data_IF_558511229170
#
_entry.id   IF_558511229170
#
_cell.length_a   1.000
_cell.length_b   1.000
_cell.length_c   1.000
_cell.angle_alpha   90.00
_cell.angle_beta   90.00
_cell.angle_gamma   90.00
#
_symmetry.space_group_name_H-M   'P 1'
#
loop_
_entity.id
_entity.type
_entity.pdbx_description
1 polymer ?
#
# COMPACT_ATOMS: atom_id res chain seq x y z
N UNK A 1 1.28 -3.76 66.32
CA UNK A 1 0.37 -4.18 65.35
C UNK A 1 0.80 -3.11 63.99
N UNK A 2 1.54 -3.93 62.87
CA UNK A 2 1.90 -3.10 61.71
C UNK A 2 1.51 -3.17 60.75
N UNK A 3 0.91 -2.30 60.07
CA UNK A 3 -0.22 -2.09 58.71
C UNK A 3 0.78 -2.20 57.86
N UNK A 4 1.03 -3.12 56.82
CA UNK A 4 1.28 -3.11 55.58
C UNK A 4 0.98 -2.12 54.91
N UNK A 5 2.08 -1.98 53.74
CA UNK A 5 1.13 -0.72 52.91
C UNK A 5 0.77 -1.22 51.62
N UNK A 6 -0.34 -0.44 51.10
CA UNK A 6 -1.01 -1.29 50.30
C UNK A 6 0.02 -1.37 49.10
N UNK A 7 -0.10 -2.11 47.86
CA UNK A 7 0.40 -2.50 47.16
C UNK A 7 -0.57 -1.49 45.60
N UNK A 8 -0.02 -0.12 45.14
CA UNK A 8 -0.84 0.63 44.53
C UNK A 8 -0.53 -0.82 42.82
N UNK A 9 -1.85 -0.32 42.18
CA UNK A 9 -2.42 -1.03 41.35
C UNK A 9 -2.00 -0.54 39.62
N UNK A 10 -0.78 -1.83 39.99
CA UNK A 10 -0.04 -1.58 38.36
C UNK A 10 -0.50 -0.50 36.96
N UNK A 11 0.27 0.27 36.34
CA UNK A 11 -0.09 0.52 35.14
C UNK A 11 -0.73 -0.16 34.45
N UNK A 12 -2.02 -0.38 33.76
CA UNK A 12 -2.25 -1.28 32.55
C UNK A 12 -1.65 -1.12 31.50
N UNK A 13 -0.37 -2.53 31.32
CA UNK A 13 0.15 -2.11 29.96
C UNK A 13 -0.48 -2.13 28.75
N UNK A 14 -0.20 -1.35 28.24
CA UNK A 14 -1.02 -0.17 27.23
C UNK A 14 -0.71 -1.84 25.76
N UNK A 15 -1.98 -2.91 25.74
CA UNK A 15 -1.67 -3.51 24.66
C UNK A 15 -2.34 -3.12 23.46
N UNK A 16 -1.23 -3.28 22.39
CA UNK A 16 -1.30 -3.31 21.27
C UNK A 16 -2.42 -3.83 20.49
N UNK A 17 -3.04 -3.48 19.80
CA UNK A 17 -4.69 -3.86 19.39
C UNK A 17 -3.74 -4.52 17.72
N UNK A 18 -4.04 -6.06 17.25
CA UNK A 18 -4.28 -6.48 16.36
C UNK A 18 -3.20 -5.78 15.29
N UNK A 19 -4.68 -4.76 14.53
CA UNK A 19 -4.14 -3.37 13.65
C UNK A 19 -2.50 -2.98 13.60
N UNK A 20 -2.45 -2.85 14.80
CA UNK A 20 -1.00 -1.88 15.03
C UNK A 20 0.14 -3.18 14.46
N UNK A 21 0.13 -3.99 14.80
CA UNK A 21 1.22 -5.32 14.43
C UNK A 21 0.98 -4.97 12.80
N UNK A 22 0.02 -5.42 12.18
CA UNK A 22 -0.38 -5.08 10.37
C UNK A 22 0.79 -3.74 9.82
N UNK A 23 0.27 -2.30 10.66
CA UNK A 23 1.20 -1.56 10.06
C UNK A 23 2.49 -1.93 10.43
N UNK A 24 2.81 -2.12 11.60
CA UNK A 24 4.30 -2.28 11.51
C UNK A 24 5.29 -3.04 11.13
N UNK A 25 4.48 -4.07 10.54
CA UNK A 25 5.37 -5.52 10.45
C UNK A 25 5.53 -4.75 8.30
N UNK A 26 4.48 -3.87 7.87
CA UNK A 26 4.13 -3.36 6.69
C UNK A 26 5.08 -2.08 6.70
N UNK A 27 5.95 -1.58 7.69
CA UNK A 27 6.68 -0.54 7.95
C UNK A 27 7.66 -0.90 7.41
N UNK A 28 8.26 -2.54 8.67
CA UNK A 28 9.53 -3.12 8.71
C UNK A 28 9.87 -3.58 7.21
N UNK A 29 8.53 -4.39 6.16
CA UNK A 29 8.98 -4.73 5.01
C UNK A 29 9.10 -3.04 4.12
N UNK A 30 8.90 -1.85 4.34
CA UNK A 30 9.21 -1.01 3.56
C UNK A 30 9.85 -0.20 4.01
N UNK A 31 10.37 -0.26 4.88
CA UNK A 31 12.21 -0.05 5.61
C UNK A 31 13.21 -0.99 4.39
N UNK A 32 12.95 -2.40 4.61
CA UNK A 32 14.15 -3.08 3.96
C UNK A 32 14.25 -3.14 2.96
N UNK A 33 13.04 -3.14 1.88
CA UNK A 33 12.90 -2.88 0.27
C UNK A 33 13.81 -1.07 0.24
N UNK A 34 13.51 -0.40 0.89
CA UNK A 34 14.22 0.91 0.42
C UNK A 34 15.66 0.68 0.75
N UNK A 35 16.27 -0.18 2.08
CA UNK A 35 17.79 -0.06 2.47
C UNK A 35 18.27 -1.33 1.41
N UNK A 36 17.78 -2.48 1.02
CA UNK A 36 18.56 -3.36 0.75
C UNK A 36 18.02 -2.98 -1.23
N UNK A 37 17.33 -2.39 -1.43
CA UNK A 37 16.48 -2.30 -3.19
C UNK A 37 16.98 -1.00 -3.47
N UNK A 38 16.28 -0.22 -2.86
CA UNK A 38 16.32 1.26 -3.20
C UNK A 38 17.58 2.12 -3.38
N UNK A 39 18.25 2.05 -1.97
CA UNK A 39 19.68 2.82 -1.53
C UNK A 39 20.68 2.48 -2.35
N UNK A 40 21.10 1.32 -2.97
CA UNK A 40 21.90 0.39 -4.04
C UNK A 40 21.98 1.33 -5.39
N UNK A 41 20.30 1.31 -5.94
CA UNK A 41 19.86 1.84 -7.10
C UNK A 41 20.51 3.14 -7.55
N UNK A 42 20.11 3.72 -6.03
CA UNK A 42 20.72 5.49 -6.13
C UNK A 42 22.12 5.68 -6.12
N UNK A 43 23.08 4.90 -5.47
CA UNK A 43 24.21 4.79 -5.29
C UNK A 43 25.12 4.54 -6.52
N UNK A 44 24.58 3.01 -7.29
CA UNK A 44 25.64 2.50 -7.77
C UNK A 44 25.59 2.37 -9.20
N UNK A 45 25.72 3.74 -9.85
CA UNK A 45 25.76 4.13 -11.31
C UNK A 45 27.00 4.55 -11.60
N UNK A 46 28.03 3.98 -12.53
CA UNK A 46 29.31 3.92 -13.48
C UNK A 46 29.41 5.33 -13.72
N UNK A 47 30.13 6.08 -13.80
CA UNK A 47 30.04 7.47 -13.97
C UNK A 47 29.97 8.27 -15.58
N UNK A 48 30.47 7.77 -16.25
CA UNK A 48 30.47 7.87 -17.74
C UNK A 48 29.77 8.00 -19.04
N UNK A 49 28.98 7.00 -18.63
CA UNK A 49 27.72 6.34 -19.99
C UNK A 49 26.49 6.55 -18.85
N UNK A 50 26.49 6.42 -17.46
CA UNK A 50 25.24 6.94 -16.84
C UNK A 50 24.63 8.01 -17.55
N UNK A 51 25.48 9.54 -17.12
CA UNK A 51 24.80 10.71 -16.90
C UNK A 51 23.89 11.34 -17.62
N UNK A 52 23.27 11.36 -19.17
CA UNK A 52 22.50 11.41 -19.91
C UNK A 52 21.04 10.84 -19.69
N UNK A 53 21.26 9.22 -19.95
CA UNK A 53 19.94 8.33 -19.36
C UNK A 53 19.52 8.74 -18.34
N UNK A 54 20.92 8.66 -16.97
CA UNK A 54 20.40 8.61 -15.75
C UNK A 54 19.69 9.68 -15.63
N UNK A 55 20.04 11.13 -16.21
CA UNK A 55 18.94 12.26 -15.65
C UNK A 55 17.68 12.32 -16.07
N UNK A 56 17.35 11.34 -17.36
CA UNK A 56 16.08 11.07 -17.73
C UNK A 56 15.46 10.03 -17.29
N UNK A 57 15.94 8.90 -17.07
CA UNK A 57 15.36 8.35 -15.67
C UNK A 57 14.73 8.58 -14.38
N UNK A 58 15.89 9.31 -13.86
CA UNK A 58 15.85 10.01 -12.14
C UNK A 58 14.27 11.03 -12.45
N UNK A 59 14.86 11.86 -13.53
CA UNK A 59 12.91 12.77 -13.79
C UNK A 59 11.94 12.39 -13.76
N UNK A 60 11.95 10.87 -13.72
CA UNK A 60 10.55 9.69 -14.17
C UNK A 60 10.89 8.79 -12.29
N UNK A 61 11.68 8.55 -12.13
CA UNK A 61 12.09 7.83 -10.91
C UNK A 61 11.68 8.74 -9.83
N UNK A 62 12.53 10.19 -9.51
CA UNK A 62 12.38 10.29 -7.99
C UNK A 62 10.57 10.74 -7.80
N UNK A 63 9.47 11.41 -8.85
CA UNK A 63 8.69 11.36 -8.63
C UNK A 63 7.49 10.14 -8.41
N UNK A 64 7.91 9.38 -9.09
CA UNK A 64 7.31 8.33 -9.20
C UNK A 64 7.81 7.44 -7.23
N UNK A 65 8.80 7.15 -7.11
CA UNK A 65 9.48 7.16 -6.09
C UNK A 65 8.65 7.71 -4.65
N UNK A 66 8.84 8.84 -4.60
CA UNK A 66 8.35 9.74 -3.73
C UNK A 66 6.46 9.90 -3.82
N UNK A 67 5.97 9.46 -4.89
CA UNK A 67 4.57 9.71 -4.45
C UNK A 67 4.32 8.22 -4.11
N UNK A 68 4.85 7.47 -4.41
CA UNK A 68 4.73 5.49 -3.93
C UNK A 68 4.80 5.42 -2.14
N UNK A 69 6.44 6.10 -2.16
CA UNK A 69 6.50 6.12 -0.82
C UNK A 69 5.72 7.08 -0.08
N UNK A 70 4.92 8.49 -0.32
CA UNK A 70 4.37 9.19 0.30
C UNK A 70 2.66 8.42 0.57
N UNK A 71 2.61 8.16 -0.68
CA UNK A 71 1.20 7.58 -0.76
C UNK A 71 1.22 6.18 0.46
N UNK A 72 2.12 5.32 0.61
CA UNK A 72 2.37 4.13 1.15
C UNK A 72 2.09 4.79 3.00
N UNK A 73 2.86 5.88 3.77
CA UNK A 73 3.14 6.01 4.69
C UNK A 73 1.42 6.96 4.62
N UNK A 74 0.99 7.27 4.12
CA UNK A 74 -0.83 7.82 4.39
C UNK A 74 -1.52 6.89 4.62
N UNK A 75 -1.03 5.81 4.41
CA UNK A 75 -2.26 4.42 4.51
C UNK A 75 -2.69 4.37 6.08
N UNK A 76 -1.60 4.25 7.09
CA UNK A 76 -2.55 4.63 8.47
C UNK A 76 -3.03 5.30 8.62
N UNK A 77 -2.61 6.26 8.40
CA UNK A 77 -3.65 7.64 8.47
C UNK A 77 -5.10 7.55 8.45
N UNK A 78 -4.98 7.17 7.12
CA UNK A 78 -6.38 7.52 6.10
C UNK A 78 -6.98 6.06 6.37
N UNK A 79 -6.54 5.13 7.02
CA UNK A 79 -7.33 3.68 7.57
C UNK A 79 -7.67 4.12 8.95
N UNK A 80 -7.37 4.38 9.59
CA UNK A 80 -7.65 4.76 10.76
C UNK A 80 -9.17 5.65 11.15
N UNK A 81 -9.93 5.06 11.91
CA UNK A 81 -10.98 5.74 11.97
C UNK A 81 -10.88 6.72 13.29
N UNK A 82 -10.41 6.75 14.52
CA UNK A 82 -9.95 7.53 15.30
C UNK A 82 -9.29 8.74 15.08
N UNK A 83 -8.51 8.29 13.76
CA UNK A 83 -7.52 10.03 13.35
C UNK A 83 -8.86 10.45 12.30
N UNK A 84 -9.74 9.67 11.69
CA UNK A 84 -11.07 10.26 10.97
C UNK A 84 -12.11 11.30 11.56
N UNK A 85 -12.33 10.36 12.67
CA UNK A 85 -13.27 11.06 13.55
C UNK A 85 -12.67 12.46 14.24
N UNK A 86 -11.55 12.21 14.34
CA UNK A 86 -10.94 13.78 15.36
C UNK A 86 -10.59 14.33 14.46
N UNK A 87 -10.10 14.27 13.24
CA UNK A 87 -8.83 15.57 12.29
C UNK A 87 -10.18 14.75 10.96
N UNK A 88 -11.12 15.26 10.64
CA UNK A 88 -11.74 15.25 9.47
C UNK A 88 -11.79 15.89 8.03
N UNK A 89 -10.96 17.21 8.46
CA UNK A 89 -10.36 17.92 7.45
C UNK A 89 -8.63 17.56 7.04
N UNK A 90 -7.95 16.83 7.96
CA UNK A 90 -6.94 16.85 8.03
C UNK A 90 -6.91 14.93 7.06
N UNK A 91 -7.89 14.41 7.45
CA UNK A 91 -8.33 12.82 6.51
C UNK A 91 -8.46 13.28 4.94
N UNK A 92 -9.53 13.94 4.59
CA UNK A 92 -9.52 14.57 3.36
C UNK A 92 -8.70 15.10 2.82
N UNK A 93 -7.50 16.12 3.26
CA UNK A 93 -6.36 16.22 2.82
C UNK A 93 -5.27 15.81 2.54
N UNK A 94 -5.15 14.94 3.44
CA UNK A 94 -4.35 13.62 2.88
C UNK A 94 -5.09 12.47 1.77
N UNK A 95 -6.38 12.31 2.03
CA UNK A 95 -6.84 11.45 0.13
C UNK A 95 -6.59 12.21 -0.71
N UNK A 96 -7.03 13.71 -0.94
CA UNK A 96 -6.31 14.35 -2.09
C UNK A 96 -5.01 14.28 -2.91
N UNK A 97 -3.62 14.44 -1.55
CA UNK A 97 -2.73 14.13 -1.42
C UNK A 97 -2.11 12.92 -2.25
N UNK A 98 -3.07 11.55 -1.56
CA UNK A 98 -2.71 10.15 -1.98
C UNK A 98 -3.46 10.45 -3.33
N UNK A 99 -4.27 10.52 -3.77
CA UNK A 99 -4.77 10.76 -5.59
C UNK A 99 -4.11 11.21 -6.25
N UNK A 100 -3.44 12.19 -5.36
CA UNK A 100 -2.38 13.33 -6.61
C UNK A 100 -1.34 11.87 -6.82
N UNK A 101 -0.27 11.50 -5.68
CA UNK A 101 0.55 10.75 -5.44
C UNK A 101 0.52 9.56 -6.63
N UNK A 102 -1.03 8.67 -6.77
CA UNK A 102 -1.12 7.92 -7.55
C UNK A 102 -1.73 8.17 -9.24
N UNK A 103 -2.16 9.50 -9.21
CA UNK A 103 -1.99 10.13 -10.54
C UNK A 103 -0.11 10.00 -11.35
N UNK A 104 0.28 10.71 -10.12
CA UNK A 104 1.42 10.72 -10.72
C UNK A 104 2.49 9.31 -11.05
N UNK A 105 2.55 8.43 -10.10
CA UNK A 105 2.92 7.33 -9.94
C UNK A 105 2.35 6.27 -10.54
N UNK A 106 1.45 5.64 -11.04
CA UNK A 106 0.70 4.88 -11.77
C UNK A 106 0.86 5.11 -13.11
N UNK A 107 1.19 6.04 -14.10
CA UNK A 107 1.66 6.11 -15.38
C UNK A 107 3.36 6.06 -15.82
N UNK A 108 4.40 6.80 -14.34
CA UNK A 108 5.00 6.55 -14.44
C UNK A 108 5.82 5.56 -13.64
N UNK A 109 5.16 4.15 -13.46
CA UNK A 109 5.88 2.66 -13.58
C UNK A 109 5.90 2.60 -15.03
N UNK A 110 4.73 2.59 -15.53
CA UNK A 110 5.15 2.27 -17.25
C UNK A 110 6.08 2.94 -17.84
N UNK A 111 6.29 4.00 -17.35
CA UNK A 111 7.40 4.70 -18.08
C UNK A 111 8.61 4.27 -17.80
N UNK A 112 8.80 4.08 -16.51
CA UNK A 112 10.36 3.36 -16.06
C UNK A 112 10.65 2.05 -16.74
N UNK A 113 9.24 1.42 -16.70
CA UNK A 113 9.86 0.19 -17.60
C UNK A 113 8.08 -0.54 -17.91
N UNK A 114 8.85 0.08 -19.68
CA UNK A 114 7.57 -0.24 -20.57
C UNK A 114 6.57 -1.48 -20.76
N UNK A 115 6.52 -2.69 -19.85
CA UNK A 115 5.68 -3.38 -19.75
C UNK A 115 4.13 -3.60 -20.00
N UNK A 116 3.46 -4.88 -20.07
CA UNK A 116 2.13 -4.72 -20.06
C UNK A 116 1.63 -5.29 -18.50
N UNK A 117 2.27 -5.81 -17.71
CA UNK A 117 2.12 -5.98 -16.48
C UNK A 117 1.94 -4.64 -15.72
N UNK A 118 3.05 -3.61 -16.07
CA UNK A 118 3.61 -2.53 -15.39
C UNK A 118 1.85 -1.33 -15.76
N UNK A 119 1.84 -1.39 -17.33
CA UNK A 119 0.24 -0.82 -17.67
C UNK A 119 -0.53 -1.17 -17.29
N UNK A 120 -1.01 -2.32 -16.93
CA UNK A 120 -2.27 -3.06 -16.47
C UNK A 120 -2.68 -2.33 -14.75
N UNK A 121 -1.43 -2.93 -14.45
CA UNK A 121 -1.20 -2.78 -12.87
C UNK A 121 -1.44 -1.21 -12.38
N UNK A 122 -1.11 0.17 -13.13
CA UNK A 122 -0.81 1.14 -13.41
C UNK A 122 -2.07 1.50 -13.65
N UNK A 123 -2.81 1.18 -14.51
CA UNK A 123 -4.01 1.67 -14.75
C UNK A 123 -5.39 0.72 -13.98
N UNK A 124 -5.11 -0.27 -13.36
CA UNK A 124 -5.95 -0.90 -12.36
C UNK A 124 -5.63 -0.20 -11.03
N UNK A 125 -4.43 0.36 -10.76
CA UNK A 125 -4.09 1.08 -9.50
C UNK A 125 -4.88 2.70 -10.13
N UNK A 126 -4.90 3.24 -10.76
CA UNK A 126 -5.27 4.08 -10.68
C UNK A 126 -6.90 4.33 -11.19
N UNK A 127 -7.40 3.80 -11.22
CA UNK A 127 -9.22 2.92 -11.33
C UNK A 127 -9.53 2.94 -10.63
N UNK A 128 -9.02 1.85 -9.62
CA UNK A 128 -9.63 1.85 -8.18
C UNK A 128 -9.45 3.34 -7.35
N UNK A 129 -8.47 3.86 -7.70
CA UNK A 129 -7.97 5.42 -6.95
C UNK A 129 -9.35 6.16 -7.14
N UNK A 130 -9.48 6.53 -7.88
CA UNK A 130 -10.74 7.19 -9.07
C UNK A 130 -12.14 6.93 -8.55
N UNK A 131 -12.30 5.71 -8.73
CA UNK A 131 -13.38 4.90 -8.19
C UNK A 131 -13.90 5.06 -6.28
N UNK A 132 -12.69 5.07 -5.66
CA UNK A 132 -12.30 5.38 -4.04
C UNK A 132 -12.99 6.79 -4.07
N UNK A 133 -12.32 8.20 -4.96
CA UNK A 133 -12.46 9.21 -4.80
C UNK A 133 -13.53 9.61 -5.01
N UNK A 134 -14.12 9.31 -5.93
CA UNK A 134 -15.70 9.44 -6.82
C UNK A 134 -16.96 8.62 -5.53
N UNK A 135 -16.60 7.72 -5.05
CA UNK A 135 -17.48 7.48 -4.12
C UNK A 135 -17.10 8.03 -2.76
N UNK A 136 -16.23 8.69 -2.30
CA UNK A 136 -16.28 9.65 -1.13
C UNK A 136 -16.42 10.49 -1.84
N UNK A 137 -16.67 11.58 -2.69
CA UNK A 137 -17.72 12.42 -3.36
C UNK A 137 -18.79 12.20 -3.21
N UNK A 138 -19.11 11.10 -3.44
CA UNK A 138 -20.39 10.92 -3.71
C UNK A 138 -21.21 10.69 -2.34
N UNK A 139 -20.57 10.34 -1.36
CA UNK A 139 -20.87 10.20 0.50
C UNK A 139 -20.91 8.19 0.65
N UNK A 140 -20.62 7.96 -0.62
CA UNK A 140 -21.24 6.42 -0.55
C UNK A 140 -20.09 5.92 0.34
N UNK A 141 -20.05 6.03 1.13
CA UNK A 141 -18.96 5.65 2.27
C UNK A 141 -18.35 4.01 2.86
N UNK A 142 -19.43 3.08 2.21
CA UNK A 142 -19.15 1.67 2.14
C UNK A 142 -18.55 1.41 1.17
N UNK A 143 -18.95 1.60 0.24
CA UNK A 143 -18.41 1.59 -1.23
C UNK A 143 -16.94 2.57 -1.41
N UNK A 144 -16.52 3.66 -0.56
CA UNK A 144 -15.39 3.93 -0.98
C UNK A 144 -14.48 3.43 0.01
N UNK A 145 -14.48 2.50 1.28
CA UNK A 145 -13.71 1.99 2.12
C UNK A 145 -13.37 0.61 1.01
N UNK A 146 -14.26 0.05 0.54
CA UNK A 146 -14.16 -1.00 -0.56
C UNK A 146 -12.96 -1.01 -1.38
N UNK A 147 -13.38 -0.03 -2.08
CA UNK A 147 -12.26 1.06 -3.79
C UNK A 147 -10.77 1.38 -2.54
N UNK A 148 -10.73 2.07 -1.50
CA UNK A 148 -9.55 2.33 -1.15
C UNK A 148 -8.85 0.93 -0.47
N UNK A 149 -9.19 0.30 0.31
CA UNK A 149 -8.67 -1.47 -0.11
C UNK A 149 -7.84 -1.16 -1.08
N UNK A 150 -9.08 -1.55 -2.02
CA UNK A 150 -7.86 -1.71 -3.33
C UNK A 150 -6.88 -1.16 -3.72
N UNK A 151 -7.12 -0.11 -3.97
CA UNK A 151 -5.93 1.18 -4.35
C UNK A 151 -5.09 0.69 -3.63
N UNK A 152 -5.16 0.59 -2.18
CA UNK A 152 -4.08 0.31 -1.21
C UNK A 152 -3.01 -0.86 -1.43
N UNK A 153 -3.78 -1.84 -1.37
CA UNK A 153 -3.00 -2.89 -2.42
C UNK A 153 -1.96 -2.93 -3.25
N UNK A 154 -2.94 -2.21 -4.43
CA UNK A 154 -1.98 -1.96 -5.73
C UNK A 154 -0.60 -0.86 -5.27
N UNK A 155 -1.31 0.36 -4.50
CA UNK A 155 0.30 0.93 -3.54
C UNK A 155 1.08 0.17 -2.80
N UNK A 156 0.59 -0.93 -2.32
CA UNK A 156 1.44 -2.08 -1.31
C UNK A 156 2.53 -2.90 -2.51
N UNK A 157 1.91 -2.90 -3.67
CA UNK A 157 2.60 -3.92 -4.55
C UNK A 157 4.11 -3.84 -4.66
N UNK A 158 4.94 -2.51 -4.39
CA UNK A 158 6.37 -2.03 -4.07
C UNK A 158 7.01 -3.24 -3.10
N UNK A 159 6.06 -3.11 -1.92
CA UNK A 159 6.70 -3.52 -0.88
C UNK A 159 6.44 -5.37 -1.49
N UNK A 160 5.47 -5.32 -1.80
CA UNK A 160 5.34 -7.40 -2.10
C UNK A 160 5.98 -7.71 -3.28
N UNK A 161 6.17 -6.98 -4.31
CA UNK A 161 7.21 -7.68 -5.34
C UNK A 161 8.65 -7.87 -5.02
N UNK A 162 9.25 -6.77 -3.63
CA UNK A 162 10.61 -6.48 -3.58
C UNK A 162 10.88 -6.53 -2.21
N UNK A 163 10.37 -7.25 -1.60
CA UNK A 163 10.20 -7.62 -0.02
C UNK A 163 11.31 -8.86 0.10
N UNK A 164 11.04 -9.68 -1.28
CA UNK A 164 11.51 -11.03 -1.23
C UNK A 164 13.41 -10.77 -2.23
N UNK A 165 13.80 -9.52 -2.59
CA UNK A 165 14.77 -9.00 -2.98
C UNK A 165 16.27 -9.70 -2.52
N UNK A 166 16.06 -10.02 -1.04
CA UNK A 166 17.50 -10.79 -0.69
C UNK A 166 17.31 -12.34 -0.76
N UNK A 167 16.83 -12.15 -1.19
CA UNK A 167 16.42 -13.87 -1.60
C UNK A 167 16.76 -14.63 -3.38
N UNK A 168 18.41 -14.83 -3.52
CA UNK A 168 18.88 -15.18 -4.55
C UNK A 168 18.03 -15.76 -5.36
N UNK A 169 17.06 -16.63 -5.01
CA UNK A 169 16.37 -17.51 -6.09
C UNK A 169 14.95 -16.25 -6.45
N UNK A 170 14.65 -15.76 -5.75
CA UNK A 170 13.77 -14.10 -6.17
C UNK A 170 14.30 -13.14 -7.34
N UNK A 171 15.74 -13.19 -6.82
CA UNK A 171 16.08 -11.87 -8.17
C UNK A 171 16.82 -13.16 -9.18
N UNK A 172 16.53 -14.06 -9.24
CA UNK A 172 17.09 -14.73 -10.88
C UNK A 172 15.86 -15.58 -10.94
N UNK A 173 14.62 -15.39 -10.38
CA UNK A 173 12.98 -15.20 -11.01
C UNK A 173 13.38 -15.03 -13.06
N UNK A 174 12.78 -15.91 -13.55
CA UNK A 174 12.62 -15.82 -15.23
C UNK A 174 11.49 -14.68 -15.26
N UNK A 175 11.96 -13.73 -16.46
CA UNK A 175 10.44 -12.49 -16.53
C UNK A 175 9.04 -13.39 -16.73
N UNK A 176 8.94 -14.32 -17.15
CA UNK A 176 7.47 -15.13 -17.02
C UNK A 176 6.84 -15.43 -15.71
N UNK A 177 7.87 -15.90 -15.02
CA UNK A 177 7.39 -16.57 -13.31
C UNK A 177 7.05 -14.87 -12.86
N UNK A 178 8.04 -13.96 -12.58
CA UNK A 178 7.63 -13.05 -12.25
C UNK A 178 6.08 -12.23 -12.21
N UNK A 179 6.30 -11.63 -14.34
CA UNK A 179 5.03 -11.87 -14.51
C UNK A 179 3.75 -12.60 -14.27
N UNK A 180 3.62 -13.97 -13.81
CA UNK A 180 2.69 -14.66 -12.98
C UNK A 180 2.40 -13.88 -11.39
N UNK A 181 3.28 -14.09 -11.05
CA UNK A 181 3.65 -13.64 -9.91
C UNK A 181 2.21 -12.28 -9.81
N UNK A 182 3.26 -11.13 -10.45
CA UNK A 182 2.51 -9.61 -10.13
C UNK A 182 1.01 -9.80 -11.32
N UNK A 183 0.50 -10.69 -12.02
CA UNK A 183 -1.06 -10.98 -12.31
C UNK A 183 -1.86 -11.38 -11.25
N UNK A 184 -1.41 -12.58 -10.32
CA UNK A 184 -1.77 -13.10 -9.32
C UNK A 184 -1.87 -12.49 -8.55
N UNK A 185 -1.33 -11.20 -8.32
CA UNK A 185 -1.18 -10.36 -7.09
C UNK A 185 -2.48 -9.29 -7.29
N UNK A 186 -2.48 -8.49 -8.64
CA UNK A 186 -3.30 -7.58 -9.31
C UNK A 186 -4.68 -8.67 -9.00
N UNK A 187 -5.09 -9.70 -9.46
CA UNK A 187 -6.17 -10.57 -9.06
C UNK A 187 -6.33 -10.53 -7.55
N UNK A 188 -5.49 -10.87 -6.60
CA UNK A 188 -6.01 -10.91 -5.09
C UNK A 188 -5.69 -9.60 -4.67
N UNK A 189 -5.35 -8.69 -4.95
CA UNK A 189 -5.94 -6.96 -4.54
C UNK A 189 -7.45 -6.71 -5.31
N UNK A 190 -7.80 -7.27 -6.46
CA UNK A 190 -9.33 -6.80 -6.66
C UNK A 190 -9.86 -7.59 -6.09
N UNK A 191 -10.15 -9.00 -5.72
CA UNK A 191 -10.82 -10.19 -5.24
C UNK A 191 -11.06 -10.34 -3.53
N UNK A 192 -9.59 -10.55 -3.03
CA UNK A 192 -9.45 -10.68 -1.22
C UNK A 192 -10.45 -9.43 -0.19
N UNK A 193 -10.06 -8.30 -1.18
CA UNK A 193 -11.33 -7.72 -0.32
C UNK A 193 -12.78 -7.67 -0.75
N UNK A 194 -13.46 -8.16 -1.46
CA UNK A 194 -14.83 -8.63 -1.74
C UNK A 194 -14.82 -9.78 -1.14
N UNK A 195 -14.26 -10.67 -0.91
CA UNK A 195 -14.62 -11.99 -0.07
C UNK A 195 -13.93 -11.82 1.40
N UNK A 196 -13.37 -10.68 1.72
CA UNK A 196 -13.15 -9.99 3.10
C UNK A 196 -14.72 -9.42 3.86
N UNK A 197 -14.88 -8.32 2.69
CA UNK A 197 -16.05 -7.67 3.26
C UNK A 197 -17.66 -8.69 3.15
N UNK A 198 -17.33 -9.58 1.90
CA UNK A 198 -18.89 -9.76 1.61
C UNK A 198 -18.80 -11.58 2.20
N UNK A 199 -17.50 -11.88 3.08
CA UNK A 199 -17.84 -12.79 3.44
C UNK A 199 -19.16 -13.96 4.15
N UNK A 200 -19.81 -13.04 4.91
CA UNK A 200 -21.16 -13.44 5.48
C UNK A 200 -22.21 -13.64 4.53
N UNK A 201 -22.26 -12.74 3.35
CA UNK A 201 -22.95 -12.93 2.29
C UNK A 201 -22.40 -14.68 1.44
N UNK A 202 -21.48 -14.83 1.06
CA UNK A 202 -21.04 -15.85 0.74
C UNK A 202 -21.10 -17.20 1.67
N UNK A 203 -20.98 -16.84 2.59
CA UNK A 203 -21.64 -17.86 3.65
C UNK A 203 -22.97 -18.22 4.40
N UNK A 204 -23.50 -17.35 4.49
CA UNK A 204 -25.03 -17.64 5.54
C UNK A 204 -25.98 -17.64 4.20
N UNK A 205 -26.77 -18.68 4.47
CA UNK A 205 -28.17 -19.10 3.79
C UNK A 205 -28.71 -17.97 4.11
N UNK A 206 -29.67 -17.10 3.32
CA UNK A 206 -30.97 -16.21 4.20
C UNK A 206 -31.84 -17.11 4.13
N UNK A 207 -32.70 -17.70 5.15
CA UNK A 207 -33.72 -18.21 5.39
C UNK A 207 -34.65 -17.30 4.88
N UNK A 208 -35.56 -18.02 4.25
CA UNK A 208 -36.64 -17.37 3.36
C UNK A 208 -37.99 -16.69 4.15
N UNK A 209 -38.25 -15.53 3.72
CA UNK A 209 -38.98 -15.09 5.10
C UNK A 209 -40.30 -16.09 4.89
N UNK A 210 -41.16 -16.88 6.02
CA UNK A 210 -42.03 -17.89 5.41
C UNK A 210 -43.41 -16.33 5.69
#
# INVERSE_FOLDING_TARGET
>A
MATLPAIAPGTPARRLRPHHYLWIVLGLMGLSVLAYTDYPTFLGSDPLHARARFLKELAILIPHAVCGVTATVLGPFLFSTRFRQRHLLRHRVMGRVYVICIAVAAPTAYLLEPNIANGVGGLLWAACTFAAYQTARNRQIQAHRQWMVRSYLFTLNFIFTRVANPIPAWVHLSDERFFLILISLFAAYLFFPDIYFNWRELTTRRKAAV
#
